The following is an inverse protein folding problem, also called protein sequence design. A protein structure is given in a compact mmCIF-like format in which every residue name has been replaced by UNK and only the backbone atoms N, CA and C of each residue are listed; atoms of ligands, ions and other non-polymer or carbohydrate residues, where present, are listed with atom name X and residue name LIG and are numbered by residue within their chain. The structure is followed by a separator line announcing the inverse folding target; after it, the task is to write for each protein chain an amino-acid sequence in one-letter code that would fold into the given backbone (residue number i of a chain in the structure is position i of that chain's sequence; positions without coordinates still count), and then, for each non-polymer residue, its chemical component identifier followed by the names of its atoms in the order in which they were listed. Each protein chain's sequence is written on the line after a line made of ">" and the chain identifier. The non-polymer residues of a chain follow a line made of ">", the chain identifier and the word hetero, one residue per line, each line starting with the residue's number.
data_IF_068362883807
#
_entry.id   IF_068362883807
#
_cell.length_a   1.000
_cell.length_b   1.000
_cell.length_c   1.000
_cell.angle_alpha   90.00
_cell.angle_beta   90.00
_cell.angle_gamma   90.00
#
_symmetry.space_group_name_H-M   'P 1'
#
loop_
_entity.id
_entity.type
_entity.pdbx_description
1 polymer ?
#
# COMPACT_ATOMS: atom_id res chain seq x y z
N UNK A 1 2.11 11.42 -17.82
CA UNK A 1 1.37 9.79 -17.30
C UNK A 1 1.40 9.13 -16.01
N UNK A 2 0.52 9.42 -15.54
CA UNK A 2 0.59 8.71 -14.08
C UNK A 2 0.69 7.19 -13.89
N UNK A 3 1.94 7.30 -13.18
CA UNK A 3 1.81 5.39 -12.89
C UNK A 3 0.60 5.55 -12.35
N UNK A 4 -0.37 4.52 -13.00
CA UNK A 4 -1.75 4.10 -12.20
C UNK A 4 -1.19 2.73 -11.09
N UNK A 5 -0.09 2.05 -11.04
CA UNK A 5 0.32 1.31 -10.33
C UNK A 5 1.63 1.66 -9.65
N UNK A 6 1.78 1.30 -8.11
CA UNK A 6 3.12 1.26 -7.42
C UNK A 6 3.46 0.10 -7.22
N UNK A 7 4.74 -0.09 -7.12
CA UNK A 7 5.18 -1.69 -6.76
C UNK A 7 5.50 -1.51 -5.01
N UNK A 8 5.57 -2.29 -4.72
CA UNK A 8 5.95 -3.22 -3.02
C UNK A 8 7.12 -1.91 -2.86
N UNK A 9 8.00 -1.89 -3.76
CA UNK A 9 8.98 -0.85 -3.25
C UNK A 9 8.89 0.59 -3.28
N UNK A 10 8.58 0.74 -3.76
CA UNK A 10 7.19 2.21 -4.45
C UNK A 10 6.58 2.43 -2.96
N UNK A 11 5.61 2.10 -2.54
CA UNK A 11 5.14 2.39 -1.55
C UNK A 11 5.74 1.97 -0.12
N UNK A 12 6.71 0.99 0.24
CA UNK A 12 7.40 1.30 0.77
C UNK A 12 8.38 2.74 1.41
N UNK A 13 9.30 2.61 -0.28
CA UNK A 13 9.15 4.28 -0.30
C UNK A 13 8.88 5.45 0.68
N UNK A 14 7.43 5.24 -0.04
CA UNK A 14 6.81 6.38 0.28
C UNK A 14 6.13 6.61 1.79
N UNK A 15 6.00 5.58 2.16
CA UNK A 15 5.77 5.55 4.08
C UNK A 15 6.59 5.84 4.67
N UNK A 16 8.00 5.00 4.07
CA UNK A 16 9.59 4.77 4.67
C UNK A 16 9.36 4.23 5.99
N UNK A 17 7.68 2.86 5.64
CA UNK A 17 8.73 1.37 6.23
C UNK A 17 8.66 0.26 5.92
N UNK A 18 9.83 -0.20 6.62
CA UNK A 18 10.22 -1.62 6.76
C UNK A 18 8.87 -2.79 5.73
N UNK A 19 9.46 -3.71 4.68
CA UNK A 19 9.13 -4.65 4.36
C UNK A 19 8.13 -5.59 5.35
N UNK A 20 8.97 -5.41 6.46
CA UNK A 20 8.27 -6.46 7.50
C UNK A 20 6.67 -6.12 7.93
N UNK A 21 6.51 -4.65 8.46
CA UNK A 21 5.60 -3.61 8.60
C UNK A 21 4.51 -4.65 7.61
N UNK A 22 4.63 -4.23 6.23
CA UNK A 22 4.03 -4.30 5.04
C UNK A 22 3.54 -5.95 5.45
N UNK A 23 4.10 -6.70 5.38
CA UNK A 23 3.66 -8.39 5.34
C UNK A 23 2.65 -8.37 6.72
N UNK A 24 3.22 -7.62 7.88
CA UNK A 24 2.39 -7.85 8.88
C UNK A 24 1.30 -7.50 8.79
N UNK A 25 0.79 -6.01 8.22
CA UNK A 25 -0.37 -5.30 7.75
C UNK A 25 -0.95 -6.29 7.05
N UNK A 26 -0.68 -7.33 5.51
CA UNK A 26 -1.01 -7.78 5.01
C UNK A 26 -1.50 -9.50 5.59
N UNK A 27 -1.18 -9.60 6.38
CA UNK A 27 -1.36 -10.69 7.47
C UNK A 27 -2.46 -10.69 8.15
N UNK A 28 -2.46 -9.43 8.50
CA UNK A 28 -4.06 -8.59 9.42
C UNK A 28 -4.98 -8.15 8.60
N UNK A 29 -4.91 -8.27 7.41
CA UNK A 29 -5.87 -7.90 6.79
C UNK A 29 -5.78 -6.17 6.13
N UNK A 30 -5.16 -5.42 7.23
CA UNK A 30 -4.92 -3.92 7.13
C UNK A 30 -4.38 -3.87 6.12
N UNK A 31 -3.37 -4.43 4.99
CA UNK A 31 -2.64 -3.81 3.97
C UNK A 31 -3.56 -3.30 2.66
N UNK A 32 -3.34 -2.35 2.06
CA UNK A 32 -4.07 -1.68 0.82
C UNK A 32 -4.23 -3.36 -0.14
N UNK A 33 -4.93 -2.91 -0.95
CA UNK A 33 -5.18 -4.40 -2.59
C UNK A 33 -4.08 -4.46 -3.22
N UNK A 34 -3.25 -5.60 -3.43
CA UNK A 34 -2.20 -6.08 -4.39
C UNK A 34 -2.36 -7.12 -4.99
N UNK A 35 -1.69 -6.36 -5.98
CA UNK A 35 -2.18 -7.36 -7.23
C UNK A 35 -0.68 -8.30 -7.29
N UNK A 36 -1.30 -9.63 -7.36
CA UNK A 36 0.37 -10.27 -7.77
C UNK A 36 -0.21 -10.11 -9.05
N UNK A 37 0.93 -10.27 -10.16
CA UNK A 37 1.47 -10.83 -11.33
C UNK A 37 2.03 -12.12 -11.17
N UNK A 38 1.93 -12.56 -12.32
CA UNK A 38 2.47 -13.82 -13.03
C UNK A 38 3.72 -14.29 -12.65
N UNK A 39 4.57 -12.68 -13.17
CA UNK A 39 6.08 -12.24 -12.69
C UNK A 39 6.85 -12.73 -11.46
N UNK A 40 5.57 -12.89 -10.42
CA UNK A 40 6.10 -12.72 -8.55
C UNK A 40 6.21 -11.60 -8.61
N UNK A 41 5.72 -10.22 -9.10
CA UNK A 41 5.66 -8.99 -8.76
C UNK A 41 4.77 -8.93 -8.11
N UNK A 42 4.54 -7.83 -6.77
CA UNK A 42 2.90 -7.13 -6.24
C UNK A 42 3.21 -5.76 -6.94
N UNK A 43 1.96 -5.42 -7.42
CA UNK A 43 1.34 -4.34 -7.93
C UNK A 43 0.57 -3.30 -6.66
N UNK A 44 0.38 -2.41 -6.23
CA UNK A 44 -0.50 -1.92 -5.56
C UNK A 44 -1.12 -0.47 -6.81
N UNK A 45 -2.42 -0.77 -6.89
CA UNK A 45 -2.70 0.83 -7.50
C UNK A 45 -2.62 2.07 -6.41
N UNK A 46 -2.54 3.47 -7.43
CA UNK A 46 -2.04 4.60 -6.22
C UNK A 46 -3.95 4.57 -5.74
N UNK A 47 -4.94 4.95 -6.53
CA UNK A 47 -6.06 4.60 -5.80
C UNK A 47 -6.50 3.64 -4.77
N UNK A 48 -6.27 2.63 -4.53
CA UNK A 48 -6.50 1.79 -3.57
C UNK A 48 -5.62 2.33 -2.53
N UNK A 49 -4.22 2.65 -2.89
CA UNK A 49 -3.34 3.46 -1.77
C UNK A 49 -4.15 4.12 -0.75
N UNK A 50 -4.21 5.37 -1.97
CA UNK A 50 -5.17 6.53 -1.33
C UNK A 50 -6.23 6.45 -0.40
N UNK A 51 -7.22 5.19 -1.29
CA UNK A 51 -8.57 5.20 -0.17
C UNK A 51 -8.00 3.85 0.78
N UNK A 52 -6.66 3.39 1.00
CA UNK A 52 -6.34 3.27 1.99
C UNK A 52 -6.35 4.19 2.98
N UNK A 53 -5.30 4.78 3.01
CA UNK A 53 -5.02 6.11 3.56
C UNK A 53 -6.15 6.88 4.25
N UNK A 54 -7.23 7.54 3.36
CA UNK A 54 -8.52 7.95 3.92
C UNK A 54 -9.18 7.11 4.74
N UNK A 55 -8.63 5.88 4.54
CA UNK A 55 -9.63 4.89 5.66
C UNK A 55 -9.00 4.50 7.13
N UNK A 56 -7.26 5.55 6.77
CA UNK A 56 -6.72 5.40 7.97
C UNK A 56 -6.13 6.73 8.91
N UNK A 57 -7.12 7.48 8.24
CA UNK A 57 -7.18 8.74 8.27
C UNK A 57 -7.44 9.10 9.66
N UNK A 58 -6.59 9.02 11.05
CA UNK A 58 -7.21 9.23 12.51
C UNK A 58 -7.58 10.69 12.10
N UNK A 59 -8.97 10.61 12.99
CA UNK A 59 -9.85 12.08 12.32
C UNK A 59 -9.06 13.11 13.77
N UNK A 60 -8.50 13.84 13.04
CA UNK A 60 -7.85 15.08 13.68
C UNK A 60 -8.08 15.76 14.71
N UNK A 61 -7.78 15.13 15.67
CA UNK A 61 -8.38 15.91 16.85
C UNK A 61 -8.12 17.42 17.14
N UNK A 62 -9.20 18.44 16.78
CA UNK A 62 -9.22 19.84 16.84
C UNK A 62 -8.59 20.57 18.26
#
# INVERSE_FOLDING_TARGET
>A
MARNFLTLADFLAELDVPKSTFFRWKALGEAPRTYKLPNGQLRIRRTDFDAWLSSREEPQAA
#
